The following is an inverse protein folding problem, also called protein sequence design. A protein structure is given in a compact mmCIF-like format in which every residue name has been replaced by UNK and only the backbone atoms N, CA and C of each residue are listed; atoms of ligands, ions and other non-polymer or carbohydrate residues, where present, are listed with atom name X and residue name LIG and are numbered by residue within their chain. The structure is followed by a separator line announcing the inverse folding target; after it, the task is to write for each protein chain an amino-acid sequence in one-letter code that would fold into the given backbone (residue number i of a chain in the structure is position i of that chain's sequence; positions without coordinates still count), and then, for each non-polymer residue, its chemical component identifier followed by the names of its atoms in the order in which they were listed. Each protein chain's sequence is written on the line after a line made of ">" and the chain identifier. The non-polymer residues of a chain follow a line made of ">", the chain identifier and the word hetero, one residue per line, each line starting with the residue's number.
data_IF_006538546801
#
_entry.id   IF_006538546801
#
_cell.length_a   1.000
_cell.length_b   1.000
_cell.length_c   1.000
_cell.angle_alpha   90.00
_cell.angle_beta   90.00
_cell.angle_gamma   90.00
#
_symmetry.space_group_name_H-M   'P 1'
#
loop_
_entity.id
_entity.type
_entity.pdbx_description
1 polymer ?
#
# COMPACT_ATOMS: atom_id res chain seq x y z
N UNK A 1 -0.04 21.71 -0.21
CA UNK A 1 -0.29 21.34 -1.89
C UNK A 1 0.79 20.40 -2.06
N UNK A 2 2.07 20.29 -2.08
CA UNK A 2 2.97 19.37 -2.68
C UNK A 2 2.51 17.67 -2.04
N UNK A 3 2.31 18.08 -0.94
CA UNK A 3 1.72 16.61 0.29
C UNK A 3 1.00 16.15 -0.79
N UNK A 4 -0.08 17.11 -0.86
CA UNK A 4 -1.62 16.20 -1.27
C UNK A 4 -1.48 15.92 -2.83
N UNK A 5 -0.66 16.52 -3.45
CA UNK A 5 -0.33 15.99 -4.91
C UNK A 5 0.32 14.81 -5.07
N UNK A 6 1.40 14.38 -4.27
CA UNK A 6 1.93 13.59 -3.89
C UNK A 6 0.93 12.55 -3.98
N UNK A 7 0.37 12.61 -2.51
CA UNK A 7 -0.92 11.77 -2.27
C UNK A 7 -1.85 11.15 -3.87
N UNK A 8 -2.44 12.54 -4.60
CA UNK A 8 -3.19 11.91 -4.92
C UNK A 8 -2.54 11.10 -6.76
N UNK A 9 -1.22 11.72 -6.77
CA UNK A 9 -0.22 11.06 -7.52
C UNK A 9 -0.06 9.69 -7.74
N UNK A 10 0.30 9.38 -6.09
CA UNK A 10 0.72 8.00 -5.46
C UNK A 10 -0.87 7.08 -5.80
N UNK A 11 -2.02 7.54 -5.28
CA UNK A 11 -3.37 6.96 -5.52
C UNK A 11 -3.18 6.37 -7.29
N UNK A 12 -3.33 7.77 -8.05
CA UNK A 12 -3.38 7.33 -9.67
C UNK A 12 -2.77 6.65 -10.05
N UNK A 13 -1.09 6.17 -9.66
CA UNK A 13 -0.33 5.56 -10.31
C UNK A 13 -0.31 4.55 -9.77
N UNK A 14 -0.68 3.84 -8.22
CA UNK A 14 -0.82 2.65 -8.03
C UNK A 14 -2.29 1.53 -8.84
N UNK A 15 -3.13 3.14 -9.26
CA UNK A 15 -4.69 2.73 -10.34
C UNK A 15 -3.70 2.56 -11.50
N UNK A 16 -3.03 3.07 -11.99
CA UNK A 16 -2.67 2.42 -13.29
C UNK A 16 -1.47 1.08 -13.31
N UNK A 17 -0.93 0.92 -12.37
CA UNK A 17 -0.02 -0.18 -12.41
C UNK A 17 -1.10 -1.21 -12.47
N UNK A 18 -2.20 -1.34 -11.70
CA UNK A 18 -3.09 -2.77 -11.49
C UNK A 18 -3.84 -2.47 -12.90
N UNK A 19 -3.48 -1.44 -13.82
CA UNK A 19 -4.63 -1.57 -14.66
C UNK A 19 -4.11 -2.04 -16.27
N UNK A 20 -2.69 -2.83 -15.82
CA UNK A 20 -2.14 -3.14 -17.27
C UNK A 20 -2.21 -4.38 -17.40
N UNK A 21 -2.89 -4.64 -18.74
CA UNK A 21 -3.59 -6.06 -19.89
C UNK A 21 -2.62 -6.65 -20.37
N UNK A 22 -1.62 -6.22 -20.24
CA UNK A 22 -0.67 -7.94 -20.62
C UNK A 22 -0.36 -8.55 -19.95
N UNK A 23 -0.53 -8.51 -18.47
CA UNK A 23 -0.50 -9.63 -17.29
C UNK A 23 -1.93 -10.65 -17.27
N UNK A 24 -2.30 -10.69 -17.54
CA UNK A 24 -3.97 -11.13 -17.40
C UNK A 24 -3.90 -12.35 -18.61
N UNK A 25 -4.47 -13.59 -18.37
CA UNK A 25 -4.81 -14.60 -19.13
C UNK A 25 -4.50 -15.56 -18.82
N UNK A 26 -5.19 -17.22 -19.64
CA UNK A 26 -5.40 -18.44 -19.64
C UNK A 26 -3.99 -19.12 -19.87
N UNK A 27 -2.93 -19.25 -19.26
CA UNK A 27 -1.54 -20.20 -19.80
C UNK A 27 -1.84 -21.52 -19.88
N UNK A 28 -0.18 -21.74 -20.75
CA UNK A 28 -0.51 -23.05 -21.53
C UNK A 28 -0.66 -24.27 -20.91
N UNK A 29 -0.46 -24.36 -19.65
CA UNK A 29 -1.39 -25.73 -18.58
C UNK A 29 -2.40 -25.73 -17.79
N UNK A 30 -3.45 -24.47 -18.44
CA UNK A 30 -5.26 -24.25 -18.12
C UNK A 30 -5.22 -23.46 -16.64
N UNK A 31 -4.08 -22.92 -15.88
CA UNK A 31 -3.88 -22.06 -15.08
C UNK A 31 -4.67 -20.88 -15.44
N UNK A 32 -5.76 -20.11 -14.76
CA UNK A 32 -5.87 -19.04 -14.96
C UNK A 32 -4.65 -17.76 -13.94
N UNK A 33 -4.19 -16.88 -14.94
CA UNK A 33 -3.37 -15.52 -14.00
C UNK A 33 -4.01 -14.57 -13.88
N UNK A 34 -4.71 -14.12 -13.05
CA UNK A 34 -5.29 -12.50 -12.81
C UNK A 34 -4.18 -11.57 -12.67
N UNK A 35 -2.85 -11.60 -12.71
CA UNK A 35 -1.81 -10.27 -12.88
C UNK A 35 -1.60 -9.99 -11.92
N UNK A 36 -1.18 -8.45 -11.56
CA UNK A 36 -0.68 -8.25 -10.99
C UNK A 36 -1.46 -8.10 -9.49
N UNK A 37 -2.91 -7.95 -9.37
CA UNK A 37 -3.70 -7.82 -8.07
C UNK A 37 -3.53 -9.04 -7.77
N UNK A 38 -3.44 -10.62 -8.23
CA UNK A 38 -3.27 -11.76 -7.71
C UNK A 38 -2.23 -11.20 -7.06
N UNK A 39 -1.11 -11.38 -7.54
CA UNK A 39 0.30 -11.40 -6.77
C UNK A 39 0.66 -10.65 -6.05
N UNK A 40 0.12 -9.43 -6.16
CA UNK A 40 -0.12 -8.26 -4.45
C UNK A 40 -0.90 -9.06 -3.24
N UNK A 41 -1.75 -9.94 -3.54
CA UNK A 41 -2.69 -10.63 -2.37
C UNK A 41 -1.96 -11.55 -1.77
N UNK A 42 -1.20 -12.41 -3.14
CA UNK A 42 -0.54 -13.40 -2.29
C UNK A 42 0.77 -13.33 -2.11
N UNK A 43 1.16 -12.06 -2.16
CA UNK A 43 2.74 -11.52 -1.28
C UNK A 43 2.23 -10.70 0.00
N UNK A 44 1.11 -10.20 0.13
CA UNK A 44 0.31 -9.86 0.77
C UNK A 44 -0.23 -10.85 1.95
N UNK A 45 -0.39 -11.84 1.41
CA UNK A 45 -0.57 -13.57 2.41
C UNK A 45 0.86 -13.93 2.70
N UNK A 46 1.79 -14.17 2.51
CA UNK A 46 3.13 -14.72 2.53
C UNK A 46 4.07 -13.53 3.72
N UNK A 47 3.49 -12.41 3.55
CA UNK A 47 4.17 -10.94 4.87
C UNK A 47 3.19 -11.57 5.54
N UNK A 48 2.10 -11.35 5.91
CA UNK A 48 0.93 -10.95 7.04
C UNK A 48 1.25 -10.00 8.02
N UNK A 49 0.46 -9.83 8.24
CA UNK A 49 0.10 -8.33 9.37
C UNK A 49 0.80 -8.24 10.44
N UNK A 50 0.98 -9.34 11.25
CA UNK A 50 2.27 -9.41 12.10
C UNK A 50 3.47 -8.59 11.78
N UNK A 51 4.38 -8.84 10.45
CA UNK A 51 5.35 -8.69 9.94
C UNK A 51 5.33 -6.96 9.77
N UNK A 52 4.14 -6.58 9.26
CA UNK A 52 3.73 -5.23 9.07
C UNK A 52 3.09 -4.33 9.86
N UNK A 53 2.67 -4.85 11.06
CA UNK A 53 2.68 -4.42 12.58
C UNK A 53 3.87 -3.82 13.22
N UNK A 54 5.00 -4.54 13.04
CA UNK A 54 6.37 -5.07 13.56
C UNK A 54 6.98 -3.73 12.61
N UNK A 55 7.02 -3.34 11.40
CA UNK A 55 7.41 -2.95 10.14
C UNK A 55 7.04 -1.42 10.74
N UNK A 56 5.79 -0.98 10.98
CA UNK A 56 4.93 -0.11 11.79
C UNK A 56 5.94 0.73 12.91
N UNK A 57 6.12 -0.07 13.38
CA UNK A 57 6.52 0.25 14.89
C UNK A 57 8.19 0.49 14.76
N UNK A 58 8.78 -0.67 13.87
CA UNK A 58 10.15 0.15 13.49
C UNK A 58 10.68 1.20 13.06
N UNK A 59 9.44 1.85 11.95
CA UNK A 59 9.69 2.97 11.00
C UNK A 59 9.05 3.95 12.23
N UNK A 60 8.18 4.11 13.23
CA UNK A 60 8.03 4.58 14.31
C UNK A 60 8.81 5.02 14.72
N UNK A 61 9.83 3.94 15.69
CA UNK A 61 10.77 4.44 15.72
C UNK A 61 12.45 5.19 15.52
N UNK A 62 12.41 4.87 14.01
CA UNK A 62 13.41 5.48 13.16
C UNK A 62 13.11 6.82 12.74
N UNK A 63 11.68 7.51 12.75
CA UNK A 63 10.87 8.58 12.59
C UNK A 63 11.46 9.37 14.35
N UNK A 64 11.26 8.44 15.20
CA UNK A 64 11.70 9.22 16.69
C UNK A 64 13.47 9.35 16.37
N UNK A 65 14.19 8.60 16.13
CA UNK A 65 15.58 8.35 16.27
C UNK A 65 16.34 9.62 15.18
N UNK A 66 15.50 9.97 13.89
CA UNK A 66 15.82 10.92 13.74
C UNK A 66 14.88 12.66 13.52
N UNK A 67 13.87 12.43 14.18
CA UNK A 67 13.38 13.57 14.57
C UNK A 67 13.46 13.82 16.24
N UNK A 68 12.35 13.53 16.61
CA UNK A 68 11.97 13.64 18.38
C UNK A 68 10.83 12.45 18.70
N UNK A 69 10.37 12.76 19.63
CA UNK A 69 9.66 11.43 20.27
C UNK A 69 8.45 12.01 20.11
N UNK A 70 8.02 12.97 19.83
CA UNK A 70 6.25 13.56 19.21
C UNK A 70 6.24 13.26 17.98
N UNK A 71 6.97 13.32 17.00
CA UNK A 71 7.22 13.08 15.48
C UNK A 71 6.82 11.50 15.44
N UNK A 72 7.56 10.43 16.41
CA UNK A 72 7.83 9.38 15.87
C UNK A 72 6.26 8.94 16.53
N UNK A 73 5.50 9.26 17.77
CA UNK A 73 4.46 9.30 17.72
C UNK A 73 3.20 9.60 16.75
N UNK A 74 3.18 10.74 16.62
CA UNK A 74 2.50 11.47 15.26
C UNK A 74 2.61 10.61 14.03
N UNK A 75 3.73 9.82 13.45
CA UNK A 75 3.79 9.25 12.43
C UNK A 75 3.18 7.74 12.95
N UNK A 76 3.40 6.78 13.93
CA UNK A 76 2.88 5.77 14.40
C UNK A 76 1.15 6.22 14.14
N UNK A 77 0.72 7.42 14.36
CA UNK A 77 -0.92 7.33 14.34
C UNK A 77 -1.27 7.57 12.72
N UNK A 78 -0.34 8.32 12.30
CA UNK A 78 -0.92 8.26 10.53
C UNK A 78 -0.68 7.28 10.51
N UNK A 79 0.49 6.57 10.23
CA UNK A 79 0.05 5.01 10.26
C UNK A 79 -1.28 3.79 10.47
N UNK A 80 -1.35 4.50 11.38
CA UNK A 80 -2.64 3.31 11.77
C UNK A 80 -3.84 3.93 10.85
N UNK A 81 -4.32 5.46 11.56
CA UNK A 81 -5.39 5.63 10.60
C UNK A 81 -5.30 5.43 9.24
N UNK A 82 -4.18 5.93 8.38
CA UNK A 82 -4.18 5.65 6.75
C UNK A 82 -4.50 4.28 6.69
N UNK A 83 -4.16 3.18 7.05
CA UNK A 83 -4.40 1.66 7.58
C UNK A 83 -5.47 1.55 7.28
N UNK A 84 -6.53 1.75 7.88
CA UNK A 84 -7.81 1.61 8.24
C UNK A 84 -8.78 2.78 6.79
N UNK A 85 -8.25 3.74 7.06
CA UNK A 85 -9.22 4.54 5.86
C UNK A 85 -8.67 4.36 4.74
N UNK A 86 -6.99 4.64 4.77
CA UNK A 86 -6.80 4.54 3.16
C UNK A 86 -6.69 2.97 2.62
N UNK A 87 -6.32 2.07 3.45
CA UNK A 87 -5.67 1.01 2.98
C UNK A 87 -7.27 -0.08 2.69
N UNK A 88 -8.35 0.38 3.36
CA UNK A 88 -9.68 -0.21 3.29
C UNK A 88 -10.20 0.18 1.93
N UNK A 89 -10.43 1.47 1.50
CA UNK A 89 -10.64 2.14 0.50
C UNK A 89 -8.98 1.40 -1.15
N UNK A 90 -8.26 1.39 -0.63
CA UNK A 90 -7.53 0.73 -1.82
C UNK A 90 -7.35 -0.70 -1.50
N UNK A 91 -7.64 -1.08 -0.90
CA UNK A 91 -7.86 -2.82 -1.20
C UNK A 91 -8.67 -3.48 -1.24
N UNK A 92 -9.98 -2.44 -1.56
CA UNK A 92 -11.39 -2.67 -1.82
C UNK A 92 -11.41 -2.49 -3.68
N UNK A 93 -10.37 -1.55 -3.72
CA UNK A 93 -10.27 -1.63 -5.50
C UNK A 93 -9.21 -2.51 -5.98
N UNK A 94 -8.30 -3.22 -5.08
CA UNK A 94 -7.66 -4.34 -6.00
C UNK A 94 -8.60 -5.39 -5.97
N UNK A 95 -9.21 -5.69 -4.74
CA UNK A 95 -10.30 -7.00 -5.37
C UNK A 95 -11.50 -6.52 -6.34
N UNK A 96 -11.91 -5.63 -6.52
CA UNK A 96 -12.33 -5.20 -7.69
C UNK A 96 -11.85 -5.63 -8.61
N UNK A 97 -10.52 -4.92 -8.84
CA UNK A 97 -9.27 -5.18 -9.80
C UNK A 97 -9.68 -6.86 -10.28
N UNK A 98 -9.50 -7.69 -9.48
CA UNK A 98 -8.76 -8.93 -9.08
C UNK A 98 -10.22 -9.62 -9.87
N UNK A 99 -11.67 -9.45 -9.15
CA UNK A 99 -12.62 -9.97 -9.90
C UNK A 99 -13.50 -9.83 -11.24
N UNK A 100 -12.79 -8.17 -11.52
CA UNK A 100 -12.55 -7.95 -12.80
C UNK A 100 -11.94 -9.01 -13.63
N UNK A 101 -10.78 -9.14 -13.53
CA UNK A 101 -9.80 -9.78 -14.55
C UNK A 101 -10.17 -11.21 -14.69
N UNK A 102 -11.29 -12.05 -13.39
CA UNK A 102 -11.32 -13.23 -13.85
C UNK A 102 -12.49 -13.25 -14.39
N UNK A 103 -13.60 -12.43 -14.38
CA UNK A 103 -14.49 -12.40 -15.30
C UNK A 103 -14.41 -11.67 -16.52
N UNK A 104 -12.95 -11.15 -17.17
CA UNK A 104 -12.56 -10.80 -18.66
C UNK A 104 -11.88 -12.36 -18.96
N UNK A 105 -11.73 -13.19 -17.72
CA UNK A 105 -10.61 -14.69 -18.21
C UNK A 105 -11.84 -15.76 -18.77
N UNK A 106 -13.06 -15.19 -18.60
CA UNK A 106 -14.13 -15.91 -18.80
C UNK A 106 -14.46 -16.76 -18.07
N UNK A 107 -13.75 -16.95 -16.69
CA UNK A 107 -14.24 -17.96 -15.35
C UNK A 107 -15.30 -17.29 -14.34
N UNK A 108 -16.29 -16.57 -14.96
CA UNK A 108 -17.05 -16.07 -14.01
C UNK A 108 -17.74 -16.53 -12.88
N UNK A 109 -17.95 -18.04 -13.54
CA UNK A 109 -18.27 -18.76 -12.08
C UNK A 109 -17.59 -19.10 -10.94
N UNK A 110 -16.48 -19.26 -11.01
CA UNK A 110 -15.27 -18.89 -9.86
C UNK A 110 -15.68 -17.57 -8.85
N UNK A 111 -15.43 -18.04 -7.50
CA UNK A 111 -15.59 -17.23 -6.52
C UNK A 111 -14.09 -17.18 -5.73
N UNK A 112 -13.40 -15.48 -6.15
CA UNK A 112 -12.27 -15.47 -5.23
C UNK A 112 -12.71 -15.16 -3.74
N UNK A 113 -11.80 -15.81 -3.30
CA UNK A 113 -11.72 -16.08 -1.65
C UNK A 113 -10.70 -15.37 -1.72
N UNK A 114 -10.42 -13.91 -1.52
CA UNK A 114 -9.05 -13.12 -0.70
C UNK A 114 -9.32 -13.48 0.74
N UNK A 115 -7.93 -14.28 0.96
CA UNK A 115 -8.14 -14.63 2.52
C UNK A 115 -8.17 -13.61 3.75
N UNK A 116 -8.62 -13.53 4.95
CA UNK A 116 -8.75 -11.85 5.78
C UNK A 116 -7.09 -11.74 5.92
N UNK A 117 -6.29 -12.43 6.18
CA UNK A 117 -5.07 -12.54 6.84
C UNK A 117 -4.31 -11.26 5.78
N UNK A 118 -4.42 -11.52 4.54
CA UNK A 118 -4.13 -10.81 2.95
C UNK A 118 -4.80 -9.40 3.69
N UNK A 119 -5.85 -9.65 3.24
CA UNK A 119 -6.83 -8.01 3.59
C UNK A 119 -6.55 -7.47 4.73
N UNK A 120 -5.98 -7.76 5.84
CA UNK A 120 -5.43 -6.92 6.61
C UNK A 120 -4.29 -6.92 6.95
N UNK A 121 -3.38 -7.77 5.85
CA UNK A 121 -1.98 -7.23 5.50
C UNK A 121 -1.60 -5.71 4.77
N UNK A 122 -2.74 -5.86 3.67
CA UNK A 122 -3.06 -4.58 2.85
C UNK A 122 -3.08 -3.57 3.35
N UNK A 123 -4.33 -3.58 4.62
CA UNK A 123 -4.75 -2.17 5.04
C UNK A 123 -3.30 -1.88 5.80
N UNK A 124 -2.42 -2.33 6.37
CA UNK A 124 -1.39 -2.52 7.30
C UNK A 124 -0.06 -1.84 6.45
N UNK A 125 0.13 -2.34 5.20
CA UNK A 125 1.16 -1.85 4.08
C UNK A 125 1.22 -0.39 3.42
N UNK A 126 -0.41 -0.66 3.04
CA UNK A 126 -0.80 0.58 2.65
C UNK A 126 -0.42 1.92 3.90
N UNK A 127 -0.84 1.61 5.28
CA UNK A 127 -0.44 2.64 5.85
C UNK A 127 0.89 2.66 6.49
N UNK A 128 1.96 1.74 6.41
CA UNK A 128 3.07 1.94 6.23
C UNK A 128 3.35 3.03 5.35
N UNK A 129 3.43 2.74 3.81
CA UNK A 129 3.49 3.86 2.81
C UNK A 129 3.37 5.32 3.09
N UNK A 130 1.75 5.49 3.85
CA UNK A 130 1.56 6.91 4.22
C UNK A 130 2.80 7.64 5.69
N UNK A 131 2.74 6.62 6.48
CA UNK A 131 3.67 6.74 7.28
C UNK A 131 5.25 7.07 6.82
N UNK A 132 5.79 6.96 6.08
CA UNK A 132 6.34 6.90 5.03
C UNK A 132 6.63 7.77 4.17
N UNK A 133 5.73 8.29 3.24
CA UNK A 133 5.25 8.98 2.75
C UNK A 133 5.76 10.64 3.33
N UNK A 134 4.69 10.64 4.39
CA UNK A 134 4.60 11.79 5.77
C UNK A 134 6.19 12.06 6.19
N UNK A 135 6.83 10.86 6.77
CA UNK A 135 8.12 10.75 6.72
C UNK A 135 9.02 11.82 6.40
N UNK A 136 8.85 11.21 4.59
CA UNK A 136 10.23 11.30 3.54
C UNK A 136 9.87 13.45 3.04
N UNK A 137 8.35 13.50 3.56
CA UNK A 137 8.32 15.10 3.13
C UNK A 137 8.70 15.75 4.18
N UNK A 138 8.97 15.15 5.75
CA UNK A 138 9.11 15.56 6.89
C UNK A 138 10.72 16.35 6.96
N UNK A 139 11.33 15.41 6.00
CA UNK A 139 12.57 15.37 5.88
C UNK A 139 13.22 16.36 5.04
N UNK A 140 12.49 16.20 3.94
CA UNK A 140 12.35 17.10 2.56
C UNK A 140 12.32 18.63 3.09
N UNK A 141 11.54 18.50 4.22
CA UNK A 141 10.86 20.25 4.56
C UNK A 141 12.08 20.75 5.68
N UNK A 142 12.76 19.76 6.51
CA UNK A 142 13.62 20.24 7.50
C UNK A 142 15.19 20.63 6.57
N UNK A 143 15.08 20.07 5.52
CA UNK A 143 16.79 20.25 4.52
C UNK A 143 16.34 21.25 3.91
N UNK A 144 15.37 21.83 3.69
CA UNK A 144 15.43 23.28 3.18
C UNK A 144 15.82 24.79 4.49
N UNK A 145 15.50 24.15 5.46
CA UNK A 145 15.84 25.38 6.29
C UNK A 145 17.57 26.00 6.93
N UNK A 146 17.75 24.73 6.52
CA UNK A 146 19.77 25.23 7.03
C UNK A 146 20.43 25.45 6.18
N UNK A 147 20.00 26.19 4.78
CA UNK A 147 20.66 26.73 3.97
C UNK A 147 20.87 27.76 3.83
N UNK A 148 19.73 28.83 4.74
CA UNK A 148 20.11 30.13 4.74
C UNK A 148 20.67 31.00 6.09
N UNK A 149 21.89 30.82 6.74
CA UNK A 149 22.47 31.16 7.30
C UNK A 149 24.00 30.73 7.44
N UNK A 150 24.71 31.07 6.40
CA UNK A 150 26.10 31.48 6.48
C UNK A 150 25.80 33.22 6.12
#
# INVERSE_FOLDING_TARGET
>A
MIGFVCFIGLLMGVSMIFHDPDSKGVKADGSIDLGLPQTYFEAMFTIGPGIMLIAMLLSSLLVYGLTNLRKGIEALVIGLICSVLIGGFVTMNIEQALDGNLHDSGASNIIIDVKDRAIYTSYLFVGNLFLWANFFLEVLRFKGKNSITE
#
